data_IF_570760092547
#
_entry.id   IF_570760092547
#
_cell.length_a   1.000
_cell.length_b   1.000
_cell.length_c   1.000
_cell.angle_alpha   90.00
_cell.angle_beta   90.00
_cell.angle_gamma   90.00
#
_symmetry.space_group_name_H-M   'P 1'
#
loop_
_entity.id
_entity.type
_entity.pdbx_description
1 polymer ?
#
# COMPACT_ATOMS: atom_id res chain seq x y z
N UNK A 1 45.54 22.31 -14.97
CA UNK A 1 44.75 21.66 -14.17
C UNK A 1 43.26 21.74 -14.08
N UNK A 2 42.23 21.39 -14.67
CA UNK A 2 41.51 20.04 -14.76
C UNK A 2 41.08 19.57 -13.39
N UNK A 3 39.50 20.34 -13.06
CA UNK A 3 38.52 19.31 -12.84
C UNK A 3 37.85 19.83 -12.88
N UNK A 4 36.71 19.45 -14.05
CA UNK A 4 35.06 19.66 -14.25
C UNK A 4 34.78 18.39 -13.38
N UNK A 5 33.81 18.52 -12.38
CA UNK A 5 33.13 17.27 -12.18
C UNK A 5 32.20 16.36 -13.16
N UNK A 6 32.60 15.43 -14.21
CA UNK A 6 32.12 14.93 -15.45
C UNK A 6 30.90 14.76 -14.59
N UNK A 7 28.99 15.56 -14.75
CA UNK A 7 28.13 14.72 -14.47
C UNK A 7 27.81 13.54 -15.43
N UNK A 8 27.75 12.68 -15.25
CA UNK A 8 27.63 11.63 -16.08
C UNK A 8 26.23 11.42 -16.54
N UNK A 9 25.69 12.21 -17.61
CA UNK A 9 24.57 12.20 -18.33
C UNK A 9 24.75 10.78 -18.88
N UNK A 10 24.04 9.97 -18.49
CA UNK A 10 23.93 8.60 -19.02
C UNK A 10 22.76 9.17 -20.21
N UNK A 11 22.82 8.96 -21.05
CA UNK A 11 22.47 9.52 -22.45
C UNK A 11 21.69 8.06 -23.15
N UNK A 12 20.62 7.94 -22.30
CA UNK A 12 19.58 7.27 -23.07
C UNK A 12 18.52 8.14 -23.96
N UNK A 13 17.27 7.38 -24.34
CA UNK A 13 16.56 7.52 -24.90
C UNK A 13 15.64 8.49 -23.84
N UNK A 14 15.07 9.95 -24.47
CA UNK A 14 14.31 10.51 -23.60
C UNK A 14 13.26 9.86 -22.70
N UNK A 15 13.31 8.93 -21.30
CA UNK A 15 12.36 8.31 -20.77
C UNK A 15 11.24 8.62 -20.81
N UNK A 16 10.30 7.68 -21.45
CA UNK A 16 8.73 8.24 -22.03
C UNK A 16 7.96 7.33 -20.67
N UNK A 17 7.72 7.57 -19.97
CA UNK A 17 7.03 6.99 -18.61
C UNK A 17 5.90 6.42 -19.32
N UNK A 18 5.32 7.23 -20.33
CA UNK A 18 4.01 6.56 -20.98
C UNK A 18 4.16 5.35 -21.69
N UNK A 19 4.81 5.31 -22.24
CA UNK A 19 5.04 4.08 -23.39
C UNK A 19 5.60 2.30 -22.42
N UNK A 20 6.51 3.28 -21.40
CA UNK A 20 6.63 1.60 -20.52
C UNK A 20 5.53 1.51 -19.40
N UNK A 21 4.66 2.46 -19.02
CA UNK A 21 3.75 1.94 -18.78
C UNK A 21 2.76 1.25 -19.59
N UNK A 22 2.47 1.78 -21.02
CA UNK A 22 1.78 1.32 -21.66
C UNK A 22 1.91 0.00 -22.37
N UNK A 23 3.57 -0.51 -22.40
CA UNK A 23 4.29 -2.20 -22.62
C UNK A 23 3.82 -2.43 -21.47
N UNK A 24 4.22 -2.10 -19.86
CA UNK A 24 3.26 -3.05 -18.78
C UNK A 24 2.03 -3.10 -18.33
N UNK A 25 0.94 -2.24 -19.01
CA UNK A 25 -0.23 -2.39 -18.92
C UNK A 25 -0.23 -3.87 -19.79
N UNK A 26 0.02 -3.49 -20.89
CA UNK A 26 0.07 -4.77 -22.12
C UNK A 26 -0.15 -6.35 -21.95
N UNK A 27 0.92 -6.34 -21.16
CA UNK A 27 1.14 -8.08 -20.22
C UNK A 27 0.37 -8.47 -19.28
N UNK A 28 -0.50 -7.74 -18.87
CA UNK A 28 -1.45 -7.48 -18.12
C UNK A 28 -1.13 -8.28 -16.61
N UNK A 29 -0.03 -8.70 -16.46
CA UNK A 29 0.90 -9.41 -15.26
C UNK A 29 0.67 -8.71 -14.38
N UNK A 30 0.51 -7.54 -14.36
CA UNK A 30 0.39 -6.56 -13.07
C UNK A 30 1.60 -6.52 -11.88
N UNK A 31 1.68 -6.03 -11.17
CA UNK A 31 3.07 -5.96 -10.11
C UNK A 31 3.09 -7.46 -9.40
N UNK A 32 2.37 -8.40 -9.55
CA UNK A 32 2.32 -9.75 -9.22
C UNK A 32 2.97 -10.55 -9.99
N UNK A 33 2.63 -10.37 -11.45
CA UNK A 33 3.60 -11.06 -12.26
C UNK A 33 4.86 -10.38 -12.42
N UNK A 34 4.89 -9.37 -12.37
CA UNK A 34 6.69 -8.81 -11.97
C UNK A 34 7.29 -9.53 -11.06
N UNK A 35 6.81 -9.67 -10.10
CA UNK A 35 7.29 -10.79 -8.70
C UNK A 35 8.13 -12.10 -8.66
N UNK A 36 6.62 -12.48 -9.59
CA UNK A 36 6.71 -14.39 -10.04
C UNK A 36 7.44 -13.96 -11.41
N UNK A 37 8.42 -13.28 -11.68
CA UNK A 37 9.09 -13.45 -13.15
C UNK A 37 10.43 -13.39 -12.19
N UNK A 38 10.71 -13.44 -11.50
CA UNK A 38 12.38 -12.91 -10.18
C UNK A 38 12.89 -11.82 -10.74
N UNK A 39 12.13 -10.90 -11.10
CA UNK A 39 13.07 -9.24 -11.68
C UNK A 39 13.76 -8.94 -10.13
N UNK A 40 15.06 -8.98 -10.34
CA UNK A 40 15.57 -8.11 -9.99
C UNK A 40 16.32 -6.58 -9.91
N UNK A 41 15.67 -5.71 -10.53
CA UNK A 41 15.66 -4.58 -11.01
C UNK A 41 13.90 -4.19 -10.46
N UNK A 42 13.64 -3.43 -9.55
CA UNK A 42 12.43 -2.27 -10.36
C UNK A 42 12.44 -1.42 -11.32
N UNK A 43 11.14 -1.58 -12.10
CA UNK A 43 11.00 -1.06 -13.74
C UNK A 43 10.62 0.54 -12.67
N UNK A 44 11.80 1.21 -14.22
CA UNK A 44 11.48 2.92 -13.44
C UNK A 44 10.24 3.56 -13.69
N UNK A 45 9.28 3.12 -14.11
CA UNK A 45 7.87 3.51 -13.90
C UNK A 45 7.33 3.39 -12.09
N UNK A 46 7.79 2.62 -11.26
CA UNK A 46 8.21 2.14 -10.04
C UNK A 46 8.61 3.08 -9.02
N UNK A 47 9.95 3.87 -9.43
CA UNK A 47 10.66 4.42 -8.96
C UNK A 47 10.14 6.00 -8.94
N UNK A 48 9.58 6.57 -7.68
CA UNK A 48 9.26 7.91 -7.03
C UNK A 48 9.98 8.67 -7.35
N UNK A 49 10.27 10.21 -8.15
CA UNK A 49 10.85 11.02 -7.56
C UNK A 49 11.75 11.28 -6.10
N UNK A 50 12.83 11.57 -6.11
CA UNK A 50 13.02 11.90 -5.02
C UNK A 50 12.64 12.94 -3.77
N UNK A 51 12.04 13.92 -4.26
CA UNK A 51 11.26 14.90 -3.92
C UNK A 51 9.56 14.38 -2.86
N UNK A 52 9.16 13.18 -3.46
CA UNK A 52 7.93 12.43 -3.03
C UNK A 52 8.61 11.03 -2.16
N UNK A 53 9.87 10.67 -2.06
CA UNK A 53 10.56 9.70 -0.84
C UNK A 53 10.30 10.31 0.39
N UNK A 54 10.10 8.99 1.52
CA UNK A 54 10.08 9.69 2.68
C UNK A 54 11.29 9.99 3.46
N UNK A 55 11.53 10.56 4.31
CA UNK A 55 13.31 10.58 4.65
C UNK A 55 13.18 9.68 5.56
N UNK A 56 14.16 8.88 5.36
CA UNK A 56 14.33 7.50 5.92
C UNK A 56 15.60 7.79 6.41
N UNK A 57 15.72 9.44 7.23
CA UNK A 57 16.99 9.27 7.77
C UNK A 57 16.70 9.70 9.21
N UNK A 58 15.17 10.03 9.60
CA UNK A 58 14.96 9.78 10.78
C UNK A 58 14.35 8.61 11.64
N UNK A 59 14.48 7.41 10.89
CA UNK A 59 14.07 5.86 11.38
C UNK A 59 15.08 5.77 12.41
N UNK A 60 15.07 6.73 13.81
CA UNK A 60 15.89 6.38 15.12
C UNK A 60 14.33 6.30 15.70
N UNK A 61 14.78 4.39 16.36
CA UNK A 61 13.41 4.31 17.35
C UNK A 61 12.26 4.81 17.39
N UNK A 62 11.43 3.92 16.80
CA UNK A 62 10.02 3.11 17.22
C UNK A 62 9.08 4.14 18.19
N UNK A 63 8.97 5.56 17.79
CA UNK A 63 7.68 6.13 18.20
C UNK A 63 7.00 6.52 16.30
N UNK A 64 6.08 5.39 16.04
CA UNK A 64 5.27 5.36 15.22
C UNK A 64 3.90 6.38 16.13
N UNK A 65 3.60 7.32 14.88
CA UNK A 65 2.28 8.23 15.58
C UNK A 65 1.49 7.32 16.21
N UNK A 66 1.15 7.34 17.46
CA UNK A 66 0.26 6.70 18.32
C UNK A 66 -1.23 7.03 17.82
N UNK A 67 -1.70 6.22 16.61
CA UNK A 67 -2.48 6.22 15.96
C UNK A 67 -4.09 5.70 17.16
N UNK A 68 -5.13 6.99 17.10
CA UNK A 68 -6.14 6.44 18.00
C UNK A 68 -6.45 4.70 17.71
N UNK A 69 -6.97 4.16 18.94
CA UNK A 69 -7.27 2.63 19.23
C UNK A 69 -8.95 3.26 20.16
N UNK A 70 -9.69 3.05 19.48
CA UNK A 70 -11.35 2.90 19.67
C UNK A 70 -11.87 1.45 20.21
N UNK A 71 -12.24 1.67 21.52
CA UNK A 71 -12.70 -0.18 22.20
C UNK A 71 -14.29 -0.05 21.72
N UNK A 72 -14.98 -0.39 21.00
CA UNK A 72 -16.21 -0.39 20.68
C UNK A 72 -17.05 -1.63 21.63
N UNK A 73 -16.70 -2.17 22.24
CA UNK A 73 -17.57 -2.85 23.13
C UNK A 73 -18.15 -1.71 23.88
N UNK A 74 -19.64 -2.56 24.36
CA UNK A 74 -20.86 -1.90 24.95
C UNK A 74 -21.39 -0.90 24.72
N UNK A 75 -21.16 -0.57 22.96
CA UNK A 75 -21.54 0.38 22.19
C UNK A 75 -23.27 0.44 22.12
N UNK A 76 -23.60 -0.94 22.80
CA UNK A 76 -25.09 -1.13 22.97
C UNK A 76 -25.77 -0.69 24.09
N UNK A 77 -24.68 -0.09 25.24
CA UNK A 77 -25.05 -0.17 26.05
C UNK A 77 -24.92 1.52 26.69
N UNK A 78 -25.03 1.47 28.02
CA UNK A 78 -24.72 3.13 28.46
C UNK A 78 -23.13 3.45 28.37
N UNK A 79 -22.37 2.95 27.74
CA UNK A 79 -21.43 3.42 27.44
C UNK A 79 -21.05 3.76 25.33
N UNK A 80 -22.29 3.94 25.53
CA UNK A 80 -22.13 4.59 23.69
C UNK A 80 -21.77 6.13 23.41
N UNK A 81 -22.10 6.92 24.21
CA UNK A 81 -21.66 8.19 24.41
C UNK A 81 -20.43 8.15 24.53
N UNK A 82 -19.69 7.96 25.12
CA UNK A 82 -17.36 7.85 25.01
C UNK A 82 -17.30 7.29 23.76
N UNK A 83 -18.30 6.20 23.62
CA UNK A 83 -17.51 5.88 22.24
C UNK A 83 -17.90 6.53 21.03
N UNK A 84 -19.08 6.88 20.70
CA UNK A 84 -19.15 8.11 19.69
C UNK A 84 -18.21 9.39 19.97
N UNK A 85 -18.11 10.60 21.32
CA UNK A 85 -17.41 10.90 21.25
C UNK A 85 -15.50 10.55 20.83
N UNK A 86 -15.22 9.62 20.95
CA UNK A 86 -13.88 8.92 20.78
C UNK A 86 -14.15 9.01 19.54
N UNK A 87 -15.13 8.47 18.47
CA UNK A 87 -14.37 8.48 17.08
C UNK A 87 -15.14 9.85 16.63
N UNK A 88 -15.74 10.38 16.75
CA UNK A 88 -15.55 12.03 16.41
C UNK A 88 -14.73 12.71 16.51
N UNK A 89 -13.50 12.29 17.84
CA UNK A 89 -12.55 13.27 18.07
C UNK A 89 -11.43 12.65 17.57
N UNK A 90 -11.14 11.25 16.85
CA UNK A 90 -10.16 10.62 16.23
C UNK A 90 -10.51 11.15 14.78
N UNK A 91 -11.57 11.10 14.24
CA UNK A 91 -12.38 11.42 13.09
C UNK A 91 -12.08 12.67 12.71
N UNK A 92 -12.07 13.66 13.53
CA UNK A 92 -12.04 15.17 13.52
C UNK A 92 -9.80 15.50 13.70
N UNK A 93 -9.64 14.91 14.53
CA UNK A 93 -7.87 14.99 14.81
C UNK A 93 -7.20 14.15 13.60
N UNK A 94 -7.34 12.68 13.30
CA UNK A 94 -6.37 12.18 12.72
C UNK A 94 -6.97 11.40 11.51
N UNK A 95 -8.25 11.30 11.48
CA UNK A 95 -9.31 11.01 10.02
C UNK A 95 -8.86 9.51 9.65
N UNK A 96 -8.07 8.68 10.40
CA UNK A 96 -7.92 7.25 10.72
C UNK A 96 -7.90 7.13 12.59
N UNK A 97 -7.98 5.53 12.47
CA UNK A 97 -7.89 5.19 13.91
C UNK A 97 -8.21 3.70 13.89
N UNK A 98 -7.74 2.66 14.85
CA UNK A 98 -7.97 1.54 14.89
C UNK A 98 -9.04 1.33 16.21
N UNK A 99 -9.80 0.09 15.30
CA UNK A 99 -11.34 -0.17 16.19
C UNK A 99 -11.06 -1.58 16.54
N UNK A 100 -11.00 -1.85 17.75
CA UNK A 100 -10.72 -2.91 18.54
C UNK A 100 -12.09 -3.54 18.86
N UNK A 101 -12.56 -5.21 19.47
CA UNK A 101 -13.73 -5.32 19.83
C UNK A 101 -14.86 -5.01 19.06
N UNK A 102 -15.07 -4.79 17.96
CA UNK A 102 -15.84 -4.40 17.23
C UNK A 102 -16.95 -5.72 16.66
N UNK A 103 -16.72 -6.82 17.79
CA UNK A 103 -17.78 -7.77 17.11
C UNK A 103 -17.57 -8.64 15.69
N UNK A 104 -16.46 -8.75 15.01
CA UNK A 104 -17.03 -9.19 14.20
C UNK A 104 -16.09 -10.22 14.44
N UNK A 105 -16.20 -11.46 14.19
CA UNK A 105 -15.88 -12.66 14.94
C UNK A 105 -14.48 -13.07 13.90
N UNK A 106 -13.28 -13.41 14.36
CA UNK A 106 -12.24 -13.40 14.29
C UNK A 106 -11.91 -14.36 12.95
N UNK A 107 -12.72 -15.68 12.70
CA UNK A 107 -12.49 -16.27 11.91
C UNK A 107 -13.34 -15.56 10.38
N UNK A 108 -14.11 -14.87 10.34
CA UNK A 108 -14.53 -14.09 9.14
C UNK A 108 -13.26 -13.66 8.63
N UNK A 109 -12.86 -12.86 9.88
CA UNK A 109 -11.27 -11.90 9.08
C UNK A 109 -10.62 -12.86 8.66
N UNK A 110 -10.13 -13.83 9.01
CA UNK A 110 -8.81 -14.80 8.85
C UNK A 110 -9.01 -15.14 7.38
N UNK A 111 -10.48 -15.79 7.13
CA UNK A 111 -11.03 -16.82 6.17
C UNK A 111 -11.32 -15.89 5.29
N UNK A 112 -11.97 -14.25 5.19
CA UNK A 112 -11.41 -12.87 4.21
C UNK A 112 -9.81 -12.84 3.85
N UNK A 113 -9.11 -12.49 4.58
CA UNK A 113 -7.77 -12.72 4.10
C UNK A 113 -7.26 -14.05 3.18
N UNK A 114 -7.44 -15.05 4.00
CA UNK A 114 -7.08 -16.66 3.12
C UNK A 114 -7.58 -16.06 2.00
N UNK A 115 -8.91 -16.16 1.78
CA UNK A 115 -9.66 -15.82 0.07
C UNK A 115 -8.89 -14.90 -0.84
N UNK A 116 -8.54 -13.52 0.23
CA UNK A 116 -7.70 -12.29 -0.82
C UNK A 116 -6.13 -12.89 -1.07
N UNK A 117 -6.08 -13.79 -0.45
CA UNK A 117 -4.42 -14.46 -0.65
C UNK A 117 -4.64 -15.77 -1.68
N UNK A 118 -5.57 -16.57 -1.48
CA UNK A 118 -5.82 -17.53 -2.54
C UNK A 118 -6.11 -16.78 -3.62
N UNK A 119 -7.05 -15.90 -3.61
CA UNK A 119 -7.67 -15.49 -5.13
C UNK A 119 -6.21 -14.70 -5.87
N UNK A 120 -5.40 -13.97 -5.19
CA UNK A 120 -4.22 -12.99 -5.79
C UNK A 120 -2.97 -14.33 -5.90
N UNK A 121 -3.31 -15.68 -5.60
CA UNK A 121 -1.93 -16.79 -6.30
C UNK A 121 -2.65 -17.47 -6.95
N UNK A 122 -3.66 -17.08 -7.60
CA UNK A 122 -4.36 -18.41 -8.50
C UNK A 122 -3.51 -17.85 -10.06
N UNK A 123 -3.75 -18.87 -10.87
CA UNK A 123 -3.09 -18.29 -12.00
C UNK A 123 -3.66 -17.64 -13.02
N UNK A 124 -2.75 -16.89 -13.94
CA UNK A 124 -3.20 -15.31 -14.21
C UNK A 124 -4.37 -15.19 -15.21
N UNK A 125 -4.68 -16.31 -15.70
CA UNK A 125 -5.79 -16.23 -16.90
C UNK A 125 -6.93 -16.73 -15.87
N UNK A 126 -6.80 -17.42 -14.72
CA UNK A 126 -8.32 -17.34 -14.10
C UNK A 126 -8.37 -16.49 -13.93
N UNK A 127 -7.71 -15.52 -13.00
CA UNK A 127 -8.21 -14.07 -12.72
C UNK A 127 -8.41 -12.98 -13.89
N UNK A 128 -8.03 -13.14 -14.82
CA UNK A 128 -8.82 -12.43 -15.95
C UNK A 128 -10.18 -12.70 -16.29
N UNK A 129 -10.37 -13.67 -16.41
CA UNK A 129 -11.65 -14.11 -16.94
C UNK A 129 -12.50 -13.78 -15.01
N UNK A 130 -12.37 -13.46 -14.25
CA UNK A 130 -13.26 -12.67 -13.04
C UNK A 130 -13.44 -11.56 -13.34
N UNK A 131 -12.57 -10.87 -13.98
CA UNK A 131 -12.45 -9.48 -14.00
C UNK A 131 -13.38 -8.85 -15.59
N UNK A 132 -13.65 -10.19 -16.02
CA UNK A 132 -14.40 -9.57 -17.87
C UNK A 132 -16.20 -9.68 -17.27
N UNK A 133 -16.76 -9.77 -16.44
CA UNK A 133 -18.00 -9.94 -15.96
C UNK A 133 -18.26 -8.88 -15.19
#
# INVERSE_FOLDING_TARGET
>A
MSNHGESITCSGPHYNRVKELQAFDKTKARVKGLVDSGATKIPRIFIHPPENLPDLSNDTEGTGLPLPIIYLRGYRDSGRGGIIDGVREASREWGIFHLINHGIPLDVTDNMLEGVKKFHEQQVEVKNCTLEM
#
